data_IF_220668302511
#
_entry.id   IF_220668302511
#
_cell.length_a   1.000
_cell.length_b   1.000
_cell.length_c   1.000
_cell.angle_alpha   90.00
_cell.angle_beta   90.00
_cell.angle_gamma   90.00
#
_symmetry.space_group_name_H-M   'P 1'
#
loop_
_entity.id
_entity.type
_entity.pdbx_description
1 polymer ?
#
# COMPACT_ATOMS: atom_id res chain seq x y z
N UNK A 1 -10.93 -1.49 -13.32
CA UNK A 1 -10.12 -1.73 -12.39
C UNK A 1 -10.20 -0.83 -11.02
N UNK A 2 -9.53 -1.51 -10.16
CA UNK A 2 -10.20 -1.37 -8.50
C UNK A 2 -9.48 0.12 -8.76
N UNK A 3 -10.31 1.00 -7.48
CA UNK A 3 -9.48 2.25 -6.93
C UNK A 3 -9.14 2.64 -5.56
N UNK A 4 -8.25 3.25 -5.37
CA UNK A 4 -8.11 3.01 -3.61
C UNK A 4 -7.43 4.86 -3.24
N UNK A 5 -6.97 5.01 -2.32
CA UNK A 5 -6.25 6.01 -1.98
C UNK A 5 -5.44 6.03 -0.79
N UNK A 6 -4.38 6.70 -0.52
CA UNK A 6 -3.62 6.73 0.63
C UNK A 6 -4.33 7.34 1.73
N UNK A 7 -4.13 7.35 2.78
CA UNK A 7 -4.64 7.62 4.43
C UNK A 7 -3.52 8.62 4.34
N UNK A 8 -4.21 10.11 4.94
CA UNK A 8 -3.91 11.20 5.86
C UNK A 8 -2.80 10.57 7.25
N UNK A 9 -1.98 9.74 7.03
CA UNK A 9 -1.24 9.55 7.99
C UNK A 9 -0.47 10.19 8.83
N UNK A 10 0.39 11.45 8.21
CA UNK A 10 1.25 12.40 8.87
C UNK A 10 0.45 13.21 9.68
N UNK A 11 -0.12 12.71 11.13
CA UNK A 11 -1.13 13.71 11.86
C UNK A 11 -0.34 13.35 12.97
N UNK A 12 -0.80 14.08 14.13
CA UNK A 12 -0.97 13.91 15.52
C UNK A 12 -1.99 12.70 15.99
N UNK A 13 -3.12 12.83 15.01
CA UNK A 13 -4.34 12.11 15.69
C UNK A 13 -5.14 11.45 14.43
N UNK A 14 -5.90 10.43 14.57
CA UNK A 14 -6.58 9.84 13.21
C UNK A 14 -8.11 10.47 12.87
N UNK A 15 -8.42 11.25 13.27
CA UNK A 15 -9.46 11.81 13.01
C UNK A 15 -9.45 12.44 11.19
N UNK A 16 -8.32 12.85 10.86
CA UNK A 16 -8.24 13.52 8.87
C UNK A 16 -8.22 11.82 8.64
N UNK A 17 -7.54 10.85 8.96
CA UNK A 17 -8.00 9.24 8.28
C UNK A 17 -9.11 8.41 8.64
N UNK A 18 -9.86 9.07 9.60
CA UNK A 18 -11.31 8.19 10.01
C UNK A 18 -11.58 8.87 9.02
N UNK A 19 -11.70 10.41 8.80
CA UNK A 19 -12.92 11.19 7.66
C UNK A 19 -12.84 10.93 6.47
N UNK A 20 -11.48 11.04 5.71
CA UNK A 20 -10.82 10.30 5.00
C UNK A 20 -11.25 8.57 4.42
N UNK A 21 -11.56 8.07 5.44
CA UNK A 21 -12.12 6.45 5.07
C UNK A 21 -13.23 6.63 5.15
N UNK A 22 -14.10 6.95 5.89
CA UNK A 22 -15.52 7.05 5.80
C UNK A 22 -15.90 8.01 4.25
N UNK A 23 -15.81 9.28 4.26
CA UNK A 23 -15.68 9.34 2.81
C UNK A 23 -15.35 8.72 1.48
N UNK A 24 -14.42 7.52 1.63
CA UNK A 24 -14.14 6.64 0.79
C UNK A 24 -14.76 5.78 0.63
N UNK A 25 -15.64 4.97 1.37
CA UNK A 25 -16.64 4.09 1.84
C UNK A 25 -18.23 4.77 1.44
N UNK A 26 -18.43 5.67 1.65
CA UNK A 26 -19.36 6.43 1.11
C UNK A 26 -19.55 6.86 -0.04
N UNK A 27 -18.64 7.05 -0.89
CA UNK A 27 -18.45 6.92 -2.44
C UNK A 27 -17.90 6.18 -2.85
N UNK A 28 -17.27 5.33 -2.48
CA UNK A 28 -17.98 3.95 -3.16
C UNK A 28 -16.70 3.41 -3.63
N UNK A 29 -15.70 3.31 -3.25
CA UNK A 29 -14.15 3.43 -3.73
C UNK A 29 -13.92 1.82 -2.90
N UNK A 30 -12.62 1.05 -3.60
CA UNK A 30 -12.49 -0.25 -3.32
C UNK A 30 -11.82 -0.37 -1.87
N UNK A 31 -10.72 0.46 -1.64
CA UNK A 31 -9.66 0.30 -0.69
C UNK A 31 -8.93 1.53 0.20
N UNK A 32 -8.30 1.63 1.00
CA UNK A 32 -7.23 2.39 1.58
C UNK A 32 -5.94 1.94 1.38
N UNK A 33 -5.37 2.61 2.63
CA UNK A 33 -4.03 2.67 2.39
C UNK A 33 -3.12 2.84 3.18
N UNK A 34 -1.66 3.04 3.80
CA UNK A 34 -1.02 3.59 4.78
C UNK A 34 0.26 3.62 4.54
N UNK A 35 0.70 4.41 4.54
CA UNK A 35 2.44 4.32 4.51
C UNK A 35 3.18 3.91 5.84
N UNK A 36 4.22 2.94 5.58
CA UNK A 36 4.92 2.83 6.59
C UNK A 36 6.19 3.24 6.81
N UNK A 37 6.04 5.15 6.95
CA UNK A 37 6.79 5.68 7.91
C UNK A 37 6.95 6.37 8.90
N UNK A 38 7.95 6.20 9.73
CA UNK A 38 7.83 7.50 10.79
C UNK A 38 8.12 8.75 10.66
N UNK A 39 7.72 9.43 9.94
CA UNK A 39 7.52 10.72 9.68
C UNK A 39 7.51 10.87 7.95
N UNK A 40 6.58 12.18 7.49
CA UNK A 40 6.73 12.27 6.25
C UNK A 40 8.31 12.46 5.76
N UNK A 41 8.32 12.08 4.53
CA UNK A 41 10.00 12.08 4.06
C UNK A 41 10.91 13.56 4.19
N UNK A 42 11.75 13.54 4.58
CA UNK A 42 12.20 15.07 4.78
C UNK A 42 12.06 16.06 6.21
N UNK A 43 11.22 15.57 7.05
CA UNK A 43 10.25 16.32 7.83
C UNK A 43 10.29 15.60 9.67
N UNK A 44 11.58 14.79 10.20
CA UNK A 44 11.40 14.09 11.23
C UNK A 44 10.90 14.48 11.99
N UNK A 45 10.44 15.90 12.51
CA UNK A 45 10.19 16.66 13.63
C UNK A 45 8.61 16.88 13.49
N UNK A 46 7.54 15.83 12.61
CA UNK A 46 6.23 15.92 12.18
C UNK A 46 5.94 14.24 12.63
N UNK A 47 4.84 13.83 12.82
CA UNK A 47 4.60 12.39 13.65
C UNK A 47 3.62 11.85 12.34
N UNK A 48 3.94 10.37 12.60
CA UNK A 48 3.29 9.56 11.88
C UNK A 48 2.66 8.45 12.35
N UNK A 49 1.01 8.41 12.42
CA UNK A 49 0.18 7.44 12.79
C UNK A 49 1.18 5.85 11.68
N UNK A 50 1.28 4.59 13.05
CA UNK A 50 1.64 3.72 12.12
C UNK A 50 0.55 2.69 11.62
N UNK A 51 1.24 2.45 10.54
CA UNK A 51 -0.52 1.69 9.44
C UNK A 51 -1.00 0.50 9.83
N UNK A 52 -0.34 -0.68 10.52
CA UNK A 52 -0.60 -1.35 11.10
C UNK A 52 -2.53 -1.42 12.71
N UNK A 53 -1.81 -0.14 13.08
CA UNK A 53 -3.29 0.22 13.98
C UNK A 53 -4.10 1.04 13.25
N UNK A 54 -3.94 2.14 12.89
CA UNK A 54 -4.92 3.14 11.72
C UNK A 54 -5.71 2.26 11.08
N UNK A 55 -5.03 1.14 10.27
CA UNK A 55 -6.22 0.34 9.55
C UNK A 55 -6.86 -0.59 9.96
N UNK A 56 -5.95 -1.25 10.94
CA UNK A 56 -7.56 -1.84 12.10
C UNK A 56 -8.56 -1.11 12.77
N UNK A 57 -8.19 0.23 12.80
CA UNK A 57 -9.32 1.33 13.16
C UNK A 57 -10.46 1.12 12.50
N UNK A 58 -9.37 1.86 10.89
CA UNK A 58 -10.47 2.16 9.74
C UNK A 58 -11.30 0.80 9.65
N UNK A 59 -10.32 -0.47 9.46
CA UNK A 59 -11.10 -1.68 8.83
C UNK A 59 -12.88 -1.85 9.57
N UNK A 60 -12.42 -1.99 11.17
CA UNK A 60 -13.80 -1.67 12.03
C UNK A 60 -15.14 -0.39 11.70
N UNK A 61 -14.76 0.48 11.32
CA UNK A 61 -15.30 1.69 10.92
C UNK A 61 -15.90 1.21 9.63
N UNK A 62 -15.04 1.06 9.01
CA UNK A 62 -15.46 0.83 7.07
C UNK A 62 -15.39 -0.45 6.39
N UNK A 63 -16.90 -1.02 7.02
CA UNK A 63 -16.83 -2.39 6.65
C UNK A 63 -16.53 -2.91 5.01
N UNK A 64 -16.66 -1.73 4.18
CA UNK A 64 -16.84 -2.72 2.88
C UNK A 64 -15.33 -2.43 2.48
N UNK A 65 -14.25 -1.67 2.63
CA UNK A 65 -13.04 -1.18 1.91
C UNK A 65 -11.97 -2.30 2.52
N UNK A 66 -11.48 -2.55 1.71
CA UNK A 66 -9.92 -3.53 1.63
C UNK A 66 -8.91 -2.40 2.09
N UNK A 67 -8.18 -2.75 2.89
CA UNK A 67 -7.09 -2.06 3.94
C UNK A 67 -5.92 -2.73 3.51
N UNK A 68 -4.54 -1.87 3.80
CA UNK A 68 -3.25 -2.73 3.70
C UNK A 68 -2.64 -1.46 3.45
N UNK A 69 -0.77 -1.80 4.12
CA UNK A 69 0.02 -0.99 4.53
C UNK A 69 0.22 -0.65 2.58
N UNK A 70 0.92 0.41 2.33
CA UNK A 70 1.22 0.66 0.94
C UNK A 70 2.82 1.21 0.92
N UNK A 71 3.70 0.51 1.32
CA UNK A 71 4.00 -0.79 1.83
C UNK A 71 4.99 -0.94 2.92
N UNK A 72 4.40 -2.01 3.78
CA UNK A 72 4.65 -2.53 5.06
C UNK A 72 6.69 -3.00 4.56
N UNK A 73 7.43 -2.39 5.36
CA UNK A 73 8.87 -2.33 5.20
C UNK A 73 9.68 -3.56 5.66
N UNK A 74 10.55 -4.36 4.77
CA UNK A 74 11.22 -5.70 5.87
C UNK A 74 12.27 -4.76 6.60
N UNK A 75 12.64 -5.68 7.59
CA UNK A 75 13.64 -5.87 8.27
C UNK A 75 13.25 -4.54 9.20
N UNK A 76 12.34 -4.04 9.32
CA UNK A 76 11.65 -3.08 10.61
C UNK A 76 11.31 -3.50 12.05
N UNK A 77 10.75 -5.01 11.68
CA UNK A 77 10.66 -5.96 12.79
C UNK A 77 10.98 -7.39 12.42
N UNK A 78 11.30 -8.61 13.01
CA UNK A 78 11.24 -9.48 12.53
C UNK A 78 10.36 -10.16 11.35
N UNK A 79 10.53 -10.95 10.43
CA UNK A 79 9.58 -11.49 9.50
C UNK A 79 8.59 -12.16 10.24
N UNK A 80 8.68 -12.89 10.78
CA UNK A 80 7.84 -13.87 11.73
C UNK A 80 6.82 -13.10 12.50
N UNK A 81 7.20 -11.44 13.14
CA UNK A 81 6.31 -10.65 13.62
C UNK A 81 5.69 -9.86 12.54
N UNK A 82 6.49 -9.55 11.15
CA UNK A 82 5.54 -8.91 10.37
C UNK A 82 4.42 -9.99 9.91
N UNK A 83 4.87 -11.16 9.53
CA UNK A 83 3.75 -12.40 9.36
C UNK A 83 2.39 -12.38 10.38
N UNK A 84 2.65 -12.37 11.37
CA UNK A 84 1.63 -12.47 12.64
C UNK A 84 1.00 -11.27 12.69
N UNK A 85 1.50 -9.71 12.05
CA UNK A 85 0.95 -8.59 12.43
C UNK A 85 0.01 -9.12 11.10
N UNK A 86 0.50 -9.02 9.71
CA UNK A 86 -0.47 -9.30 8.86
C UNK A 86 -1.68 -10.47 9.16
N UNK A 87 -1.19 -11.45 9.80
CA UNK A 87 -2.47 -12.38 9.83
C UNK A 87 -3.65 -12.16 11.18
N UNK A 88 -2.92 -10.85 11.82
CA UNK A 88 -3.99 -10.18 13.25
C UNK A 88 -5.21 -9.23 12.17
N UNK A 89 -4.09 -8.82 11.26
CA UNK A 89 -4.96 -7.73 10.72
C UNK A 89 -6.63 -8.04 9.79
N UNK A 90 -5.79 -9.28 8.86
CA UNK A 90 -6.47 -10.53 8.32
C UNK A 90 -7.75 -11.08 9.70
N UNK A 91 -8.00 -11.18 10.28
CA UNK A 91 -8.72 -11.85 11.79
C UNK A 91 -9.52 -10.66 12.37
N UNK A 92 -9.00 -9.30 11.97
CA UNK A 92 -9.88 -8.24 12.21
C UNK A 92 -10.68 -7.72 11.23
N UNK A 93 -10.10 -7.90 9.82
CA UNK A 93 -10.81 -7.73 8.70
C UNK A 93 -10.81 -8.89 7.53
N UNK A 94 -11.42 -9.70 7.80
CA UNK A 94 -11.32 -10.82 7.36
C UNK A 94 -11.55 -10.80 5.66
N UNK A 95 -11.11 -11.29 4.41
CA UNK A 95 -10.99 -10.70 3.06
C UNK A 95 -10.68 -10.15 2.58
N UNK A 96 -10.31 -8.94 3.69
CA UNK A 96 -10.24 -7.47 2.76
C UNK A 96 -8.80 -6.57 3.40
N UNK A 97 -7.81 -7.33 3.74
CA UNK A 97 -6.59 -7.35 4.06
C UNK A 97 -5.51 -7.59 2.36
N UNK A 98 -5.18 -6.58 1.88
CA UNK A 98 -3.84 -6.96 1.28
C UNK A 98 -2.66 -6.64 1.52
N UNK A 99 -1.47 -7.63 1.82
CA UNK A 99 -0.13 -7.52 2.61
C UNK A 99 0.51 -7.36 1.04
N UNK A 100 0.64 -5.61 1.39
CA UNK A 100 2.01 -5.12 0.64
C UNK A 100 3.01 -4.85 0.98
N UNK A 101 4.22 -5.54 0.47
CA UNK A 101 5.49 -5.35 1.65
C UNK A 101 6.53 -5.00 0.56
N UNK A 102 7.82 -4.62 0.60
CA UNK A 102 8.24 -3.99 0.39
C UNK A 102 9.97 -3.85 1.12
N UNK A 103 11.10 -3.79 0.13
CA UNK A 103 12.41 -3.68 0.89
C UNK A 103 12.76 -2.51 1.51
N UNK A 104 12.03 -1.87 0.93
CA UNK A 104 12.52 -0.03 1.78
C UNK A 104 13.43 0.33 0.59
N UNK A 105 13.52 2.02 0.89
CA UNK A 105 14.77 2.25 -0.12
C UNK A 105 15.99 2.95 0.83
N UNK A 106 16.97 3.88 0.25
CA UNK A 106 17.80 4.95 0.63
C UNK A 106 17.25 5.88 1.39
N UNK A 107 15.93 6.28 1.06
CA UNK A 107 15.10 7.42 2.02
C UNK A 107 14.66 6.70 3.49
N UNK A 108 14.58 5.67 3.59
CA UNK A 108 14.36 5.63 4.55
C UNK A 108 15.41 5.18 5.62
N UNK A 109 16.49 5.30 5.32
CA UNK A 109 17.83 4.99 5.87
C UNK A 109 17.96 5.57 7.43
N UNK A 110 17.53 6.95 7.48
CA UNK A 110 17.47 7.94 8.37
C UNK A 110 16.70 7.59 9.38
N UNK A 111 14.99 7.08 8.98
CA UNK A 111 14.20 6.03 9.96
C UNK A 111 14.85 5.42 10.58
N UNK A 112 15.52 4.32 9.98
CA UNK A 112 16.23 3.27 10.86
C UNK A 112 16.89 3.22 10.99
N UNK A 113 18.07 4.33 11.58
CA UNK A 113 19.26 5.41 12.03
C UNK A 113 18.70 5.27 13.46
N UNK A 114 17.45 6.44 13.41
CA UNK A 114 16.78 7.34 14.55
C UNK A 114 16.36 6.12 15.64
N UNK A 115 15.81 4.74 14.95
CA UNK A 115 15.16 3.89 15.92
C UNK A 115 16.34 2.49 16.15
N UNK A 116 17.69 3.17 15.89
CA UNK A 116 18.64 2.11 15.95
C UNK A 116 18.44 1.17 15.30
N UNK A 117 17.65 0.78 14.20
CA UNK A 117 17.26 -0.17 13.63
C UNK A 117 18.66 -0.35 12.35
N UNK A 118 19.26 -1.68 12.20
CA UNK A 118 20.25 -1.74 11.29
C UNK A 118 19.34 -2.18 10.05
N UNK A 119 19.90 -1.05 9.02
CA UNK A 119 19.64 -1.44 7.42
C UNK A 119 20.03 -2.90 6.65
N UNK A 120 19.61 -3.89 6.44
CA UNK A 120 20.28 -4.80 6.22
C UNK A 120 20.71 -4.73 4.69
N UNK A 121 21.39 -5.78 4.34
CA UNK A 121 21.97 -5.17 2.44
C UNK A 121 20.51 -6.09 1.91
N UNK A 122 20.90 -5.32 0.64
CA UNK A 122 19.62 -5.48 -0.78
C UNK A 122 19.31 -6.99 -0.81
N UNK A 123 20.19 -7.90 -0.82
CA UNK A 123 20.16 -8.78 -0.93
C UNK A 123 19.56 -10.02 0.15
N UNK A 124 19.71 -9.41 1.40
CA UNK A 124 19.08 -10.11 2.84
C UNK A 124 17.70 -9.30 2.42
N UNK A 125 17.27 -8.38 2.33
CA UNK A 125 15.71 -7.66 2.44
C UNK A 125 15.28 -8.06 1.29
N UNK A 126 15.84 -8.77 -0.03
CA UNK A 126 14.92 -9.34 -0.94
C UNK A 126 14.31 -10.99 -0.18
N UNK A 127 15.36 -11.28 0.42
CA UNK A 127 15.29 -12.49 0.96
C UNK A 127 14.21 -12.59 1.88
N UNK A 128 14.02 -11.88 2.58
CA UNK A 128 12.67 -11.21 3.55
C UNK A 128 11.18 -11.36 2.64
N UNK A 129 11.23 -10.54 1.77
CA UNK A 129 10.26 -10.21 0.53
C UNK A 129 9.91 -11.58 0.66
N UNK A 130 10.68 -11.96 -0.21
CA UNK A 130 10.54 -13.15 -0.91
C UNK A 130 9.64 -14.31 0.31
N UNK A 131 10.37 -14.62 2.05
CA UNK A 131 9.88 -15.26 2.63
C UNK A 131 8.58 -14.55 3.23
N UNK A 132 7.95 -13.63 3.36
CA UNK A 132 7.15 -13.09 3.85
C UNK A 132 6.02 -13.68 2.92
N UNK A 133 6.41 -12.94 1.30
CA UNK A 133 5.71 -13.24 0.27
C UNK A 133 5.20 -14.61 0.41
N UNK A 134 5.86 -15.96 0.91
CA UNK A 134 5.42 -17.06 0.81
C UNK A 134 4.56 -17.35 1.74
N UNK A 135 5.01 -16.81 2.95
CA UNK A 135 4.07 -17.14 4.23
C UNK A 135 3.04 -16.71 3.93
N UNK A 136 2.50 -15.84 3.07
CA UNK A 136 1.16 -15.09 3.34
C UNK A 136 0.20 -15.43 1.90
N UNK A 137 1.17 -15.49 1.03
CA UNK A 137 0.50 -15.80 -0.18
C UNK A 137 -0.54 -17.47 0.33
N UNK A 138 -2.04 -17.36 -0.67
CA UNK A 138 -3.17 -18.58 -0.24
C UNK A 138 -3.69 -18.15 1.16
N UNK A 139 -3.86 -17.13 1.74
CA UNK A 139 -4.12 -16.66 2.69
C UNK A 139 -5.03 -15.29 2.45
N UNK A 140 -3.66 -14.56 2.02
CA UNK A 140 -4.56 -13.17 1.26
C UNK A 140 -4.10 -12.64 0.09
N UNK A 141 -4.09 -11.39 -0.67
CA UNK A 141 -3.69 -10.92 -1.42
C UNK A 141 -2.38 -10.00 -1.14
N UNK A 142 -0.88 -10.31 -1.86
CA UNK A 142 0.27 -10.29 -1.60
C UNK A 142 0.53 -8.98 -2.58
N UNK A 143 0.65 -8.19 -1.96
CA UNK A 143 1.92 -6.99 -2.97
C UNK A 143 2.85 -7.31 -3.01
N UNK A 144 3.83 -6.50 -4.04
CA UNK A 144 5.05 -6.21 -4.31
C UNK A 144 5.81 -4.85 -4.55
N UNK A 145 6.09 -3.91 -3.89
CA UNK A 145 6.61 -2.55 -4.26
C UNK A 145 7.40 -2.98 -5.22
N UNK A 146 7.25 -2.87 -6.91
CA UNK A 146 8.22 -2.65 -7.87
C UNK A 146 9.45 -1.70 -7.65
N UNK A 147 10.61 -1.89 -8.47
CA UNK A 147 11.57 -1.77 -8.22
C UNK A 147 12.77 -2.34 -9.15
N UNK A 148 13.65 -3.13 -8.76
CA UNK A 148 14.55 -3.57 -8.93
C UNK A 148 14.39 -5.08 -9.78
N UNK A 149 15.05 -5.44 -10.69
CA UNK A 149 14.53 -6.91 -11.82
C UNK A 149 14.24 -7.53 -10.52
N UNK A 150 15.05 -8.00 -9.70
CA UNK A 150 15.32 -9.12 -8.99
C UNK A 150 14.00 -9.34 -8.01
N UNK A 151 13.94 -7.96 -7.58
CA UNK A 151 12.49 -7.84 -6.55
C UNK A 151 11.25 -7.91 -7.62
N UNK A 152 11.34 -7.66 -8.70
CA UNK A 152 10.48 -7.77 -10.13
C UNK A 152 10.41 -9.59 -10.36
N UNK A 153 11.23 -10.02 -10.50
CA UNK A 153 11.44 -11.93 -10.73
C UNK A 153 10.80 -12.45 -9.20
N UNK A 154 10.91 -11.77 -8.00
CA UNK A 154 10.31 -12.85 -6.66
C UNK A 154 9.05 -12.29 -6.77
N UNK A 155 8.48 -11.27 -7.33
CA UNK A 155 7.17 -11.18 -7.50
C UNK A 155 6.65 -12.41 -8.43
N UNK A 156 7.17 -12.38 -9.64
CA UNK A 156 6.84 -13.23 -10.30
C UNK A 156 7.11 -15.11 -9.71
N UNK A 157 7.43 -15.07 -9.08
CA UNK A 157 8.12 -16.84 -8.44
C UNK A 157 7.19 -16.70 -7.12
N UNK A 158 6.78 -15.75 -6.78
CA UNK A 158 5.67 -15.89 -5.40
C UNK A 158 4.36 -15.81 -5.90
N UNK A 159 3.44 -15.70 -7.25
CA UNK A 159 1.93 -15.09 -7.37
C UNK A 159 2.14 -13.63 -7.02
N UNK A 160 2.68 -12.41 -6.67
CA UNK A 160 2.09 -11.74 -6.28
C UNK A 160 1.98 -10.05 -7.03
N UNK A 161 1.32 -9.94 -6.89
CA UNK A 161 1.11 -8.17 -7.97
C UNK A 161 2.27 -7.01 -7.58
N UNK A 162 2.39 -6.85 -8.26
CA UNK A 162 4.25 -5.83 -8.71
C UNK A 162 2.71 -4.17 -8.44
N UNK A 163 3.38 -3.59 -7.61
CA UNK A 163 2.73 -2.18 -7.17
C UNK A 163 3.87 -1.19 -7.93
N UNK A 164 3.79 -0.48 -8.81
CA UNK A 164 4.75 0.86 -8.38
C UNK A 164 4.10 2.14 -8.89
N UNK A 165 5.37 2.47 -8.18
CA UNK A 165 5.18 4.29 -7.96
C UNK A 165 5.57 5.33 -8.74
N UNK A 166 4.49 5.88 -9.25
CA UNK A 166 4.60 7.26 -10.27
C UNK A 166 5.07 7.06 -11.64
N UNK A 167 5.40 5.49 -11.84
CA UNK A 167 5.15 4.78 -13.02
C UNK A 167 4.29 4.11 -13.44
N UNK A 168 4.21 3.45 -14.98
CA UNK A 168 3.37 2.68 -15.59
C UNK A 168 5.39 1.67 -15.97
N UNK A 169 4.61 0.50 -16.01
CA UNK A 169 5.95 -0.37 -16.55
C UNK A 169 5.75 -0.51 -18.31
N UNK A 170 7.31 -0.45 -18.46
CA UNK A 170 6.93 -0.35 -20.24
C UNK A 170 6.14 -1.62 -20.90
N UNK A 171 6.77 -2.82 -20.07
CA UNK A 171 5.89 -4.54 -20.44
C UNK A 171 5.62 -5.26 -19.13
N UNK A 172 4.42 -5.10 -18.77
CA UNK A 172 4.17 -5.81 -16.91
C UNK A 172 4.28 -7.33 -18.06
N UNK A 173 4.91 -7.88 -16.81
CA UNK A 173 5.10 -9.58 -16.54
C UNK A 173 3.88 -9.97 -15.64
N UNK A 174 2.47 -10.25 -15.68
CA UNK A 174 1.50 -10.65 -14.94
C UNK A 174 0.88 -9.42 -14.15
N UNK A 175 0.32 -9.44 -13.10
CA UNK A 175 -0.49 -8.49 -12.40
C UNK A 175 0.20 -7.14 -11.94
N UNK A 176 -0.58 -5.95 -12.19
CA UNK A 176 0.36 -5.11 -11.81
C UNK A 176 -0.59 -3.83 -10.97
N UNK A 177 -0.23 -2.84 -10.41
CA UNK A 177 -0.80 -1.86 -9.81
C UNK A 177 -0.03 -0.44 -10.28
N UNK A 178 -0.73 0.27 -9.99
CA UNK A 178 -0.48 1.81 -10.06
C UNK A 178 -0.62 2.57 -8.45
N UNK A 179 0.67 3.27 -8.37
CA UNK A 179 0.58 4.47 -7.14
C UNK A 179 0.71 5.63 -7.35
N UNK A 180 0.27 6.38 -7.03
CA UNK A 180 1.29 7.91 -7.20
C UNK A 180 0.06 8.86 -6.88
N UNK A 181 0.81 9.92 -7.34
CA UNK A 181 -0.10 11.82 -7.42
C UNK A 181 -0.90 11.83 -8.40
N UNK A 182 -2.23 12.48 -7.73
CA UNK A 182 -3.55 12.50 -9.05
C UNK A 182 -2.94 13.88 -10.05
N UNK A 183 -3.58 13.78 -11.11
CA UNK A 183 -3.08 14.57 -11.92
C UNK A 183 -4.76 16.01 -12.11
N UNK A 184 -4.62 17.03 -12.61
CA UNK A 184 -5.51 17.81 -12.68
C UNK A 184 -6.67 16.88 -13.15
N UNK A 185 -6.37 16.42 -14.44
CA UNK A 185 -7.31 15.76 -15.30
C UNK A 185 -7.59 13.74 -14.92
N UNK A 186 -8.00 13.49 -13.72
CA UNK A 186 -8.45 12.27 -12.73
C UNK A 186 -8.89 11.16 -13.41
N UNK A 187 -9.74 11.71 -14.29
CA UNK A 187 -10.66 10.66 -15.05
C UNK A 187 -9.38 10.11 -16.53
N UNK A 188 -8.96 11.47 -16.92
CA UNK A 188 -8.24 10.60 -18.24
C UNK A 188 -7.12 9.65 -17.74
N UNK A 189 -6.41 9.92 -16.18
CA UNK A 189 -5.39 9.35 -15.65
C UNK A 189 -6.24 8.16 -15.45
N UNK A 190 -6.95 7.97 -14.97
CA UNK A 190 -8.03 6.61 -14.55
C UNK A 190 -7.95 5.76 -15.84
N UNK A 191 -8.57 6.34 -16.96
CA UNK A 191 -9.11 5.59 -18.10
C UNK A 191 -7.49 5.33 -19.02
N UNK A 192 -6.41 6.20 -18.63
CA UNK A 192 -5.30 5.73 -19.08
C UNK A 192 -4.73 4.41 -18.37
N UNK A 193 -4.87 4.42 -17.07
CA UNK A 193 -4.21 3.53 -16.48
C UNK A 193 -5.09 1.65 -16.33
N UNK A 194 -6.04 2.06 -16.78
CA UNK A 194 -7.10 0.85 -17.39
C UNK A 194 -6.71 0.73 -18.35
N UNK A 195 -6.94 1.33 -19.56
CA UNK A 195 -6.44 1.05 -20.61
C UNK A 195 -5.03 0.28 -20.68
N UNK A 196 -3.79 0.77 -19.85
CA UNK A 196 -2.81 0.16 -19.52
C UNK A 196 -2.74 -1.53 -18.77
N UNK A 197 -4.03 -1.46 -18.02
CA UNK A 197 -4.19 -2.96 -17.48
C UNK A 197 -4.17 -2.90 -16.06
N UNK A 198 -3.61 -2.06 -15.23
CA UNK A 198 -3.65 -1.77 -14.31
C UNK A 198 -5.06 -2.68 -13.50
N UNK A 199 -4.49 -3.42 -12.37
CA UNK A 199 -5.96 -3.99 -11.24
C UNK A 199 -6.15 -2.77 -10.75
N UNK A 200 -5.64 -1.79 -9.50
CA UNK A 200 -5.67 -0.84 -8.97
C UNK A 200 -5.06 0.61 -9.11
N UNK A 201 -5.54 1.32 -9.03
CA UNK A 201 -5.27 2.45 -9.16
C UNK A 201 -5.31 3.25 -7.45
N UNK A 202 -4.33 3.56 -6.92
CA UNK A 202 -4.11 3.73 -5.87
C UNK A 202 -3.42 5.69 -5.93
N UNK A 203 -3.84 6.18 -5.11
CA UNK A 203 -3.91 7.54 -5.25
C UNK A 203 -3.30 8.41 -3.51
N UNK A 204 -2.31 9.34 -3.85
CA UNK A 204 -1.77 9.50 -2.58
C UNK A 204 -3.02 10.85 -2.05
N UNK A 205 -3.00 11.29 -0.76
CA UNK A 205 -4.17 11.95 0.21
C UNK A 205 -4.60 12.87 -0.56
N UNK A 206 -4.06 13.79 -1.66
CA UNK A 206 -4.36 14.55 -2.10
C UNK A 206 -5.61 14.80 -3.15
N UNK A 207 -5.87 13.11 -3.31
CA UNK A 207 -6.93 13.08 -4.30
C UNK A 207 -9.00 13.27 -3.87
N UNK A 208 -9.39 13.82 -5.13
CA UNK A 208 -10.64 14.38 -4.83
C UNK A 208 -11.57 13.00 -4.84
N UNK A 209 -12.16 12.39 -3.75
CA UNK A 209 -12.36 11.16 -3.33
C UNK A 209 -13.63 10.66 -3.92
N UNK A 210 -14.55 12.22 -3.84
CA UNK A 210 -15.43 11.81 -4.51
C UNK A 210 -15.80 11.65 -6.13
N UNK A 211 -14.61 12.35 -6.79
CA UNK A 211 -14.25 12.28 -8.42
C UNK A 211 -13.84 10.68 -8.13
N UNK A 212 -13.02 9.82 -7.84
CA UNK A 212 -12.26 8.99 -7.26
C UNK A 212 -13.96 7.71 -7.73
N UNK A 213 -14.61 8.07 -6.83
CA UNK A 213 -15.91 7.34 -6.31
C UNK A 213 -17.16 6.99 -7.80
N UNK A 214 -17.06 8.40 -8.50
CA UNK A 214 -17.69 8.36 -9.35
C UNK A 214 -17.27 7.87 -10.51
N UNK A 215 -15.99 7.76 -10.67
CA UNK A 215 -15.32 7.21 -12.00
C UNK A 215 -15.39 5.89 -11.87
N UNK A 216 -15.00 5.02 -10.49
CA UNK A 216 -15.54 3.57 -10.17
C UNK A 216 -17.13 3.14 -10.44
N UNK A 217 -17.88 3.62 -10.03
CA UNK A 217 -19.36 3.63 -10.02
C UNK A 217 -19.94 3.71 -11.79
N UNK A 218 -19.06 4.10 -12.61
CA UNK A 218 -19.29 4.29 -14.24
C UNK A 218 -18.36 3.71 -15.15
N UNK A 219 -17.56 2.91 -14.29
CA UNK A 219 -16.61 2.21 -14.75
C UNK A 219 -16.86 0.50 -14.28
N UNK A 220 -17.10 0.53 -13.31
CA UNK A 220 -17.47 -1.13 -12.19
C UNK A 220 -18.78 -2.14 -13.01
N UNK A 221 -18.55 -2.94 -13.32
CA UNK A 221 -19.29 -4.07 -13.56
C UNK A 221 -19.84 -4.24 -12.20
#
# INVERSE_FOLDING_TARGET
MKVGFLLPVFRWTPDDAFAAAELGEQSGIDGVFAYDHLWPMGSPERPALSPFPILAAVSVRCTSLIVGPLVARVGFTSDDHLIETFRSLERVAPGRVIAAIGTGDKLSAAENEAYGIAMQPVAERQAMVEHIANALSGTMAVWIGAGAPATNAIAQRVGATLNYWQKMPESPTGLWNWAGNPREDLEVQLDELAAAGSTWAIFAPTVDVSRLGKWRHSHGE
#
